data_IF_383306092318
#
_entry.id   IF_383306092318
#
_cell.length_a   1.000
_cell.length_b   1.000
_cell.length_c   1.000
_cell.angle_alpha   90.00
_cell.angle_beta   90.00
_cell.angle_gamma   90.00
#
_symmetry.space_group_name_H-M   'P 1'
#
loop_
_entity.id
_entity.type
_entity.pdbx_description
1 polymer ?
#
# COMPACT_ATOMS: atom_id res chain seq x y z
N UNK A 1 -3.79 0.97 5.14
CA UNK A 1 -3.87 1.40 3.86
C UNK A 1 -4.84 1.74 3.01
N UNK A 2 -6.15 1.70 3.53
CA UNK A 2 -7.37 1.98 2.84
C UNK A 2 -7.90 3.32 3.56
N UNK A 3 -7.11 3.95 5.06
CA UNK A 3 -7.39 5.35 5.87
C UNK A 3 -6.10 6.47 5.35
N UNK A 4 -6.39 7.31 5.55
CA UNK A 4 -5.72 8.40 5.65
C UNK A 4 -4.38 9.18 7.21
N UNK A 5 -5.29 8.88 7.90
CA UNK A 5 -4.84 9.75 9.17
C UNK A 5 -3.54 8.92 9.73
N UNK A 6 -3.41 7.81 9.93
CA UNK A 6 -2.05 7.45 10.46
C UNK A 6 -1.04 7.27 9.27
N UNK A 7 -1.70 7.07 7.75
CA UNK A 7 -0.60 7.18 6.91
C UNK A 7 0.34 8.33 7.25
N UNK A 8 -0.57 9.18 6.59
CA UNK A 8 -0.53 10.79 5.87
C UNK A 8 -0.05 11.48 7.17
N UNK A 9 0.05 11.30 8.34
CA UNK A 9 1.17 11.96 9.94
C UNK A 9 1.68 10.78 9.55
N UNK A 10 2.12 9.94 8.99
CA UNK A 10 3.66 9.21 9.33
C UNK A 10 4.34 9.45 8.39
N UNK A 11 3.30 9.56 7.05
CA UNK A 11 4.50 10.34 6.11
C UNK A 11 4.49 11.40 6.13
N UNK A 12 3.78 12.38 6.94
CA UNK A 12 4.38 14.17 7.29
C UNK A 12 5.68 14.40 7.81
N UNK A 13 6.19 12.83 8.55
CA UNK A 13 7.89 12.85 9.23
C UNK A 13 8.50 12.55 8.29
N UNK A 14 9.55 12.98 8.59
CA UNK A 14 11.15 12.96 7.58
C UNK A 14 11.55 11.29 7.81
N UNK A 15 11.14 10.98 9.17
CA UNK A 15 12.10 9.52 9.17
C UNK A 15 11.02 8.45 8.19
N UNK A 16 9.63 8.64 8.74
CA UNK A 16 9.44 7.57 7.66
C UNK A 16 9.07 7.83 6.29
N UNK A 17 10.12 6.25 5.35
CA UNK A 17 10.08 6.18 3.92
C UNK A 17 8.93 5.20 3.56
N UNK A 18 8.06 5.68 2.39
CA UNK A 18 7.03 5.12 2.19
C UNK A 18 7.82 3.84 1.68
N UNK A 19 7.07 2.57 1.87
CA UNK A 19 7.60 1.28 1.04
C UNK A 19 6.12 0.80 0.18
N UNK A 20 6.01 1.05 -0.81
CA UNK A 20 5.14 0.36 -1.59
C UNK A 20 5.19 -1.01 -2.20
N UNK A 21 4.23 -2.03 -2.38
CA UNK A 21 4.49 -3.43 -2.62
C UNK A 21 3.12 -4.11 -2.07
N UNK A 22 3.15 -5.37 -2.11
CA UNK A 22 2.25 -6.45 -2.13
C UNK A 22 2.48 -7.39 -0.88
N UNK A 23 2.19 -8.75 -0.87
CA UNK A 23 2.72 -9.84 0.23
C UNK A 23 4.39 -10.01 0.76
N UNK A 24 5.21 -9.43 -0.27
CA UNK A 24 6.91 -9.54 0.01
C UNK A 24 6.74 -8.61 1.12
N UNK A 25 6.22 -7.83 1.46
CA UNK A 25 6.22 -7.22 2.99
C UNK A 25 5.96 -7.38 4.14
N UNK A 26 5.44 -8.59 4.05
CA UNK A 26 4.90 -9.28 5.08
C UNK A 26 5.95 -10.21 5.22
N UNK A 27 6.81 -10.81 4.40
CA UNK A 27 8.24 -11.63 4.93
C UNK A 27 9.14 -11.22 5.80
N UNK A 28 8.91 -10.54 6.85
CA UNK A 28 10.07 -10.52 7.86
C UNK A 28 10.90 -11.66 8.73
N UNK A 29 12.17 -11.44 7.87
CA UNK A 29 13.39 -12.04 8.21
C UNK A 29 14.30 -11.33 8.67
N UNK A 30 15.26 -11.69 9.55
CA UNK A 30 16.34 -10.81 9.89
C UNK A 30 17.09 -9.48 8.88
N UNK A 31 16.59 -10.09 7.27
CA UNK A 31 17.41 -9.14 6.37
C UNK A 31 16.09 -8.16 5.53
N UNK A 32 15.02 -8.69 6.70
CA UNK A 32 13.93 -7.57 6.16
C UNK A 32 14.23 -5.93 6.58
N UNK A 33 13.90 -5.03 5.56
CA UNK A 33 14.56 -3.81 5.20
C UNK A 33 14.18 -3.05 6.78
N UNK A 34 12.66 -3.10 7.76
CA UNK A 34 12.47 -2.91 8.87
C UNK A 34 13.55 -3.50 10.13
N UNK A 35 13.89 -4.51 10.17
CA UNK A 35 14.42 -5.40 10.87
C UNK A 35 15.85 -4.61 10.75
N UNK A 36 16.68 -4.23 9.45
CA UNK A 36 18.11 -4.15 9.41
C UNK A 36 17.61 -2.36 9.62
N UNK A 37 16.53 -1.93 9.64
CA UNK A 37 16.75 0.12 9.77
C UNK A 37 16.65 -0.10 11.29
N UNK A 38 15.83 -1.05 12.27
CA UNK A 38 15.87 -1.09 13.37
C UNK A 38 17.32 -1.54 14.23
N UNK A 39 17.98 -2.14 13.39
CA UNK A 39 18.72 -2.92 14.09
C UNK A 39 20.03 -2.21 14.10
N UNK A 40 20.48 -1.81 13.11
CA UNK A 40 21.67 -0.55 12.40
C UNK A 40 21.10 1.06 13.24
N UNK A 41 20.28 1.02 13.65
CA UNK A 41 19.47 2.56 13.89
C UNK A 41 19.87 3.49 12.77
N UNK A 42 19.41 3.01 12.00
CA UNK A 42 19.66 4.16 10.63
C UNK A 42 18.42 5.20 10.38
N UNK A 43 19.00 6.64 9.91
CA UNK A 43 18.37 7.76 10.33
C UNK A 43 16.72 7.61 9.80
N UNK A 44 15.82 6.95 8.79
CA UNK A 44 14.82 5.88 8.44
C UNK A 44 14.69 4.71 8.99
N UNK A 45 13.03 4.54 8.47
CA UNK A 45 12.06 3.77 9.03
C UNK A 45 11.12 3.23 8.19
N UNK A 46 11.14 2.42 7.38
CA UNK A 46 10.00 2.02 6.67
C UNK A 46 8.72 2.05 6.97
N UNK A 47 8.13 2.63 6.30
CA UNK A 47 6.39 2.84 6.25
C UNK A 47 5.64 1.91 5.19
N UNK A 48 5.55 0.75 5.45
CA UNK A 48 4.94 -0.48 5.29
C UNK A 48 3.88 -0.49 4.38
N UNK A 49 3.48 0.06 2.86
CA UNK A 49 2.27 0.18 2.08
C UNK A 49 2.07 -0.86 0.78
N UNK A 50 2.01 -1.81 1.50
CA UNK A 50 1.16 -3.01 0.66
C UNK A 50 0.96 -4.03 1.55
N UNK A 51 0.20 -5.13 0.89
CA UNK A 51 -0.40 -6.48 1.27
C UNK A 51 -1.00 -6.97 0.45
N UNK A 52 -1.05 -8.61 0.86
CA UNK A 52 -1.61 -9.46 -0.56
C UNK A 52 -2.54 -8.61 -1.12
N UNK A 53 -2.03 -8.69 -2.54
CA UNK A 53 -3.22 -8.47 -3.85
C UNK A 53 -3.38 -6.67 -3.94
N UNK A 54 -2.50 -6.10 -2.58
CA UNK A 54 -2.64 -4.73 -3.47
C UNK A 54 -1.44 -4.71 -4.90
N UNK A 55 -1.90 -3.69 -5.94
CA UNK A 55 -1.32 -3.27 -6.94
C UNK A 55 -1.20 -1.54 -7.30
N UNK A 56 -0.95 -1.69 -8.52
CA UNK A 56 -0.67 -0.25 -9.23
C UNK A 56 -1.48 1.03 -9.19
N UNK A 57 -3.03 0.09 -9.03
CA UNK A 57 -4.08 0.91 -8.95
C UNK A 57 -4.34 1.54 -7.30
N UNK A 58 -4.56 0.28 -6.80
CA UNK A 58 -5.04 0.81 -5.43
C UNK A 58 -3.63 1.42 -4.54
N UNK A 59 -2.45 1.45 -4.65
CA UNK A 59 -1.33 1.99 -3.93
C UNK A 59 -1.44 3.36 -4.77
N UNK A 60 -1.64 3.82 -6.48
CA UNK A 60 -1.78 5.22 -6.96
C UNK A 60 -2.87 6.05 -5.65
N UNK A 61 -4.14 5.06 -5.29
CA UNK A 61 -4.87 5.74 -4.57
C UNK A 61 -4.62 6.29 -3.07
N UNK A 62 -3.63 5.39 -2.75
CA UNK A 62 -2.90 5.85 -1.39
C UNK A 62 -1.55 6.72 -1.67
N UNK A 63 -1.23 7.00 -2.64
CA UNK A 63 -0.27 8.22 -2.47
C UNK A 63 -1.11 9.36 -3.35
N UNK A 64 -2.27 9.26 -4.08
CA UNK A 64 -3.01 10.48 -4.17
C UNK A 64 -3.45 10.95 -3.03
N UNK A 65 -4.31 10.53 -2.12
CA UNK A 65 -4.61 10.62 -1.21
C UNK A 65 -3.94 11.36 0.54
N UNK A 66 -2.72 10.71 0.14
CA UNK A 66 -1.28 11.41 0.94
C UNK A 66 -1.20 12.70 0.53
N UNK A 67 -1.67 13.28 -1.06
CA UNK A 67 -1.21 14.35 -1.09
C UNK A 67 0.08 15.20 -0.99
N UNK A 68 0.29 16.29 -0.13
CA UNK A 68 1.90 17.02 0.08
C UNK A 68 2.11 16.21 0.98
N UNK A 69 1.95 15.37 1.86
CA UNK A 69 2.51 14.49 2.48
C UNK A 69 4.00 13.40 2.14
N UNK A 70 3.62 13.19 0.66
CA UNK A 70 4.24 12.55 -0.63
C UNK A 70 5.50 13.81 -0.91
N UNK A 71 5.37 15.17 -1.19
CA UNK A 71 5.99 16.08 -1.72
C UNK A 71 7.43 15.59 -1.21
N UNK A 72 8.38 15.94 -2.52
CA UNK A 72 9.72 16.12 -1.97
C UNK A 72 10.10 14.62 -1.10
N UNK A 73 9.57 13.47 -0.89
CA UNK A 73 10.01 12.21 -0.56
C UNK A 73 10.61 11.48 -1.35
N UNK A 74 11.55 10.68 -0.27
CA UNK A 74 11.86 9.55 -1.29
C UNK A 74 10.73 8.78 -0.84
N UNK A 75 10.90 7.25 -1.71
CA UNK A 75 10.53 6.51 -1.68
C UNK A 75 10.73 5.12 -2.39
N UNK A 76 10.30 3.56 -1.95
CA UNK A 76 10.39 2.60 -2.67
C UNK A 76 9.17 2.61 -3.13
N UNK A 77 9.46 1.21 -4.22
CA UNK A 77 8.35 0.92 -4.99
C UNK A 77 8.65 -0.47 -5.34
N UNK A 78 8.25 -1.35 -5.16
CA UNK A 78 8.82 -2.99 -5.63
C UNK A 78 8.21 -3.45 -6.57
N UNK A 79 7.83 -3.53 -7.66
CA UNK A 79 7.47 -4.05 -9.29
C UNK A 79 7.57 -5.19 -9.29
N UNK A 80 6.16 -6.37 -8.89
CA UNK A 80 6.09 -8.21 -9.08
C UNK A 80 5.16 -7.78 -10.28
N UNK A 81 6.47 -8.52 -11.44
CA UNK A 81 5.83 -8.96 -12.31
C UNK A 81 4.49 -9.77 -12.66
N UNK A 82 4.35 -10.71 -11.59
CA UNK A 82 3.25 -11.34 -11.64
C UNK A 82 1.69 -10.33 -11.64
N UNK A 83 1.77 -8.90 -11.30
CA UNK A 83 0.35 -8.23 -11.49
C UNK A 83 0.33 -7.55 -13.05
N UNK A 84 1.08 -7.97 -14.02
CA UNK A 84 1.01 -7.74 -14.96
C UNK A 84 0.37 -8.75 -16.00
N UNK A 85 -0.79 -9.48 -15.64
CA UNK A 85 -1.50 -10.48 -16.18
C UNK A 85 -2.11 -9.64 -17.50
N UNK A 86 -2.46 -10.77 -18.81
CA UNK A 86 -3.40 -10.02 -19.59
C UNK A 86 -4.85 -9.42 -19.11
N UNK A 87 -5.89 -9.97 -17.66
CA UNK A 87 -6.92 -8.85 -17.30
C UNK A 87 -6.77 -7.95 -16.13
N UNK A 88 -5.36 -7.67 -15.57
CA UNK A 88 -4.73 -7.00 -15.04
C UNK A 88 -5.04 -7.77 -13.52
N UNK A 89 -5.80 -7.00 -12.54
CA UNK A 89 -5.98 -6.94 -11.14
C UNK A 89 -7.10 -7.60 -11.02
N UNK A 90 -6.95 -8.55 -10.22
CA UNK A 90 -8.47 -9.59 -9.78
C UNK A 90 -9.17 -8.22 -9.29
N UNK A 91 -10.67 -8.51 -9.43
CA UNK A 91 -11.68 -7.85 -9.05
C UNK A 91 -11.75 -7.92 -7.48
N UNK A 92 -11.55 -8.98 -6.92
CA UNK A 92 -11.62 -9.05 -5.43
C UNK A 92 -10.49 -8.64 -4.44
N UNK A 93 -9.44 -8.96 -5.87
CA UNK A 93 -8.11 -7.84 -4.61
C UNK A 93 -8.60 -6.23 -4.96
N UNK A 94 -9.08 -5.54 -6.06
CA UNK A 94 -9.41 -4.28 -6.16
C UNK A 94 -10.59 -3.97 -4.87
N UNK A 95 -11.26 -5.13 -4.61
CA UNK A 95 -12.91 -4.81 -3.82
C UNK A 95 -11.72 -4.67 -2.13
N UNK A 96 -11.24 -5.77 -2.32
CA UNK A 96 -10.51 -5.57 -0.85
C UNK A 96 -9.79 -4.23 -0.44
N UNK A 97 -8.56 -3.60 -1.53
CA UNK A 97 -8.20 -2.69 -0.90
C UNK A 97 -8.98 -1.26 -1.63
N UNK A 98 -10.01 -1.14 -2.37
CA UNK A 98 -11.08 -0.04 -2.60
C UNK A 98 -11.31 0.62 -1.31
N UNK A 99 -10.91 2.06 -1.35
CA UNK A 99 -11.20 3.18 -0.47
C UNK A 99 -12.06 4.23 -1.01
N UNK A 100 -13.37 4.45 -0.14
CA UNK A 100 -14.34 5.33 -0.99
C UNK A 100 -13.48 7.00 -0.44
N UNK A 101 -13.45 6.80 0.82
CA UNK A 101 -12.34 7.74 1.27
C UNK A 101 -11.35 8.32 0.40
N UNK A 102 -10.57 7.78 0.30
CA UNK A 102 -9.18 8.01 -0.96
C UNK A 102 -9.97 8.32 -2.03
N UNK A 103 -10.89 7.70 -2.41
CA UNK A 103 -11.80 7.65 -3.72
C UNK A 103 -12.17 9.45 -3.86
N UNK A 104 -13.35 9.90 -2.86
CA UNK A 104 -13.45 11.07 -2.36
C UNK A 104 -11.99 12.29 -1.99
N UNK A 105 -11.27 11.85 -1.54
CA UNK A 105 -9.84 12.70 -1.47
C UNK A 105 -9.14 13.24 -3.07
N UNK A 106 -9.63 12.20 -3.71
CA UNK A 106 -8.93 12.39 -4.89
C UNK A 106 -9.86 13.20 -5.63
N UNK A 107 -11.45 13.22 -5.85
CA UNK A 107 -12.47 13.89 -6.58
C UNK A 107 -12.11 15.27 -5.46
N UNK A 108 -12.04 15.48 -4.67
CA UNK A 108 -12.35 17.00 -3.78
C UNK A 108 -10.71 18.08 -4.28
N UNK A 109 -9.96 17.06 -4.42
CA UNK A 109 -8.51 17.57 -4.66
C UNK A 109 -8.49 18.25 -5.93
N UNK A 110 -9.35 17.57 -6.92
CA UNK A 110 -8.89 18.22 -8.33
C UNK A 110 -9.48 19.65 -8.66
N UNK A 111 -8.78 20.18 -9.34
CA UNK A 111 -8.79 21.31 -10.05
C UNK A 111 -9.10 21.84 -11.67
N UNK A 112 -8.04 20.74 -12.20
CA UNK A 112 -8.68 20.25 -13.79
C UNK A 112 -8.56 18.80 -14.12
N UNK A 113 -9.10 18.64 -14.97
CA UNK A 113 -9.05 16.83 -15.26
C UNK A 113 -7.55 16.10 -16.30
N UNK A 114 -6.97 15.57 -15.65
CA UNK A 114 -5.59 15.77 -16.41
C UNK A 114 -5.79 13.84 -17.39
N UNK A 115 -5.12 13.52 -18.05
CA UNK A 115 -4.85 12.38 -18.87
C UNK A 115 -5.11 10.92 -17.55
N UNK A 116 -4.23 11.30 -16.56
CA UNK A 116 -4.56 10.29 -15.39
C UNK A 116 -5.58 10.27 -15.08
N UNK A 117 -6.51 11.47 -14.77
CA UNK A 117 -8.09 11.23 -13.79
C UNK A 117 -8.83 10.71 -14.70
N UNK A 118 -8.65 10.88 -15.92
CA UNK A 118 -9.90 10.20 -17.70
C UNK A 118 -9.28 8.93 -17.38
N UNK A 119 -8.02 8.19 -17.44
CA UNK A 119 -7.83 6.96 -17.20
C UNK A 119 -7.85 6.49 -16.03
N UNK A 120 -8.01 7.02 -14.66
CA UNK A 120 -8.61 6.00 -13.17
C UNK A 120 -10.05 6.27 -13.57
N UNK A 121 -10.97 7.02 -14.02
CA UNK A 121 -12.23 7.04 -13.87
C UNK A 121 -12.62 5.77 -15.04
N UNK A 122 -11.87 5.92 -16.06
CA UNK A 122 -12.41 4.21 -17.12
C UNK A 122 -11.66 3.25 -15.83
N UNK A 123 -10.70 2.76 -15.39
CA UNK A 123 -10.29 1.71 -14.74
C UNK A 123 -11.72 2.01 -13.53
N UNK A 124 -12.00 2.82 -12.96
CA UNK A 124 -12.75 2.40 -11.41
C UNK A 124 -14.13 1.82 -12.03
N UNK A 125 -14.99 2.72 -13.37
CA UNK A 125 -15.89 1.89 -13.68
C UNK A 125 -15.96 0.99 -14.46
N UNK A 126 -15.32 -0.03 -14.46
CA UNK A 126 -14.84 -1.64 -14.44
C UNK A 126 -15.52 -2.38 -13.40
N UNK A 127 -15.10 -2.06 -12.05
CA UNK A 127 -15.47 -2.86 -10.86
C UNK A 127 -16.62 -2.32 -10.06
N UNK A 128 -17.62 -3.78 -10.60
CA UNK A 128 -18.53 -3.71 -9.67
C UNK A 128 -19.13 -3.07 -8.20
N UNK A 129 -17.94 -2.64 -7.16
CA UNK A 129 -18.20 -1.85 -6.34
C UNK A 129 -18.10 -0.79 -6.18
N UNK A 130 -17.66 -0.57 -7.67
CA UNK A 130 -17.84 1.29 -7.85
C UNK A 130 -19.01 1.54 -8.63
N UNK A 131 -19.59 0.51 -9.22
CA UNK A 131 -21.08 0.67 -10.02
C UNK A 131 -22.49 0.52 -9.21
N UNK A 132 -22.11 0.69 -7.85
CA UNK A 132 -23.23 0.34 -6.55
C UNK A 132 -23.92 1.71 -6.57
N UNK A 133 -22.63 2.70 -6.57
CA UNK A 133 -22.79 3.83 -6.24
C UNK A 133 -23.32 4.80 -7.19
N UNK A 134 -24.24 5.07 -8.02
CA UNK A 134 -25.07 6.13 -8.65
C UNK A 134 -24.16 7.66 -9.16
N UNK A 135 -24.41 7.79 -7.92
CA UNK A 135 -23.94 9.32 -7.77
C UNK A 135 -22.16 9.71 -8.00
N UNK A 136 -21.15 8.57 -7.60
CA UNK A 136 -19.98 8.29 -7.83
C UNK A 136 -19.60 8.14 -9.26
N UNK A 137 -20.65 7.02 -9.94
CA UNK A 137 -20.92 6.60 -11.16
C UNK A 137 -21.01 7.63 -11.95
N UNK A 138 -22.08 8.29 -12.05
CA UNK A 138 -22.29 9.70 -12.95
C UNK A 138 -21.02 11.18 -12.98
N UNK A 139 -20.45 10.95 -11.75
CA UNK A 139 -19.43 11.95 -11.96
C UNK A 139 -18.25 11.40 -12.53
N UNK A 140 -17.86 10.18 -12.09
CA UNK A 140 -16.52 9.23 -13.11
C UNK A 140 -16.98 9.25 -14.35
N UNK A 141 -17.86 9.87 -15.14
CA UNK A 141 -18.37 9.33 -16.05
C UNK A 141 -18.28 10.75 -16.69
N UNK A 142 -18.66 11.55 -16.08
CA UNK A 142 -17.89 13.25 -16.48
C UNK A 142 -16.17 13.47 -16.71
N UNK A 143 -15.90 12.45 -15.34
CA UNK A 143 -14.43 12.51 -15.44
C UNK A 143 -13.59 11.93 -16.58
N UNK A 144 -14.48 10.51 -17.37
CA UNK A 144 -13.81 10.03 -18.28
C UNK A 144 -14.01 10.70 -19.95
N UNK A 145 -14.89 11.23 -19.50
CA UNK A 145 -15.17 12.74 -21.15
C UNK A 145 -14.22 14.14 -21.35
N UNK A 146 -13.36 14.04 -19.80
CA UNK A 146 -12.63 15.07 -19.75
C UNK A 146 -13.02 16.08 -19.21
N UNK A 147 -14.24 15.85 -18.79
CA UNK A 147 -14.58 17.21 -18.18
C UNK A 147 -14.33 17.42 -15.92
N UNK A 148 -14.26 18.52 -15.85
CA UNK A 148 -14.46 18.29 -14.62
C UNK A 148 -15.95 18.34 -14.05
N UNK A 149 -15.92 17.50 -12.41
CA UNK A 149 -17.55 17.06 -11.99
C UNK A 149 -17.76 18.74 -11.61
N UNK A 150 -19.33 19.71 -11.87
CA UNK A 150 -19.46 20.97 -10.79
C UNK A 150 -19.84 20.42 -10.03
N UNK A 151 -19.29 21.53 -8.89
CA UNK A 151 -19.15 21.58 -7.28
C UNK A 151 -20.73 20.80 -6.56
N UNK A 152 -21.74 21.14 -7.35
CA UNK A 152 -23.32 20.26 -6.64
C UNK A 152 -22.98 19.23 -6.88
N UNK A 153 -22.49 18.67 -8.33
CA UNK A 153 -22.50 17.29 -8.15
C UNK A 153 -21.56 16.65 -7.16
N UNK A 154 -20.05 17.05 -6.89
CA UNK A 154 -19.07 16.77 -5.82
C UNK A 154 -20.12 17.08 -4.39
N UNK A 155 -21.23 17.96 -4.15
CA UNK A 155 -21.20 18.36 -2.37
C UNK A 155 -22.13 17.20 -2.64
N UNK A 156 -22.94 16.22 -3.75
CA UNK A 156 -23.98 14.92 -3.25
C UNK A 156 -22.91 13.93 -2.35
N UNK A 157 -21.61 13.80 -2.44
CA UNK A 157 -20.63 13.04 -1.64
C UNK A 157 -20.69 13.96 -0.38
N UNK A 158 -20.14 15.03 -0.49
CA UNK A 158 -19.58 15.58 0.88
C UNK A 158 -19.91 14.88 2.19
N UNK A 159 -21.65 15.21 2.83
CA UNK A 159 -21.33 14.45 3.81
C UNK A 159 -21.09 12.99 4.89
N UNK A 160 -20.73 11.77 3.25
CA UNK A 160 -20.35 10.81 3.37
C UNK A 160 -19.18 10.57 3.39
N UNK A 161 -18.22 11.72 2.51
CA UNK A 161 -16.75 12.06 2.64
C UNK A 161 -16.06 12.29 4.30
N UNK A 162 -17.17 13.38 4.89
CA UNK A 162 -17.01 13.52 5.87
C UNK A 162 -17.57 12.98 7.11
N UNK A 163 -18.27 11.59 6.79
CA UNK A 163 -18.21 10.52 8.35
C UNK A 163 -17.20 9.80 7.87
N UNK A 164 -16.47 9.22 6.52
CA UNK A 164 -15.84 8.61 6.80
C UNK A 164 -14.41 9.33 7.00
N UNK A 165 -14.33 10.67 6.90
CA UNK A 165 -12.81 11.05 7.69
C UNK A 165 -12.85 10.79 9.41
N UNK A 166 -14.06 10.80 9.73
CA UNK A 166 -14.58 10.92 11.21
C UNK A 166 -13.82 9.51 11.72
N UNK A 167 -15.10 8.72 10.67
CA UNK A 167 -14.59 6.96 11.42
C UNK A 167 -12.89 7.02 10.94
N UNK A 168 -12.09 7.74 10.00
CA UNK A 168 -10.68 7.37 10.27
C UNK A 168 -9.85 7.42 11.33
N UNK A 169 -10.39 8.63 11.63
CA UNK A 169 -9.54 9.58 12.60
C UNK A 169 -9.71 8.95 13.79
N UNK A 170 -11.22 8.20 14.33
CA UNK A 170 -11.02 7.38 15.64
C UNK A 170 -10.74 5.89 15.55
N UNK A 171 -10.86 5.09 14.39
CA UNK A 171 -11.10 3.83 14.05
C UNK A 171 -10.10 2.94 13.21
N UNK A 172 -9.00 3.81 12.69
CA UNK A 172 -8.04 3.44 11.67
C UNK A 172 -7.03 2.83 12.55
N UNK A 173 -7.01 2.67 13.57
CA UNK A 173 -6.22 1.86 14.58
C UNK A 173 -6.79 0.57 14.91
N UNK A 174 -8.07 0.43 14.72
CA UNK A 174 -8.57 -0.81 14.60
C UNK A 174 -8.22 -2.50 13.38
N UNK A 175 -7.74 -2.92 14.02
CA UNK A 175 -7.57 -4.31 13.46
C UNK A 175 -6.24 -3.88 12.50
N UNK A 176 -4.99 -3.18 13.06
CA UNK A 176 -3.42 -3.20 12.71
C UNK A 176 -2.91 -4.12 13.69
N UNK A 177 -2.10 -5.21 12.71
CA UNK A 177 -1.56 -5.97 13.39
C UNK A 177 -0.52 -5.57 13.47
N UNK A 178 0.34 -5.34 15.24
CA UNK A 178 1.42 -5.00 15.62
C UNK A 178 2.47 -6.23 14.88
N UNK A 179 3.30 -6.23 14.27
CA UNK A 179 4.70 -6.78 13.73
C UNK A 179 5.86 -6.07 14.57
N UNK A 180 6.25 -5.82 15.35
CA UNK A 180 7.19 -4.84 16.45
C UNK A 180 7.47 -6.05 16.97
N UNK A 181 7.50 -6.79 17.84
CA UNK A 181 7.79 -7.87 18.49
C UNK A 181 8.04 -9.11 17.84
N UNK A 182 8.23 -9.24 16.56
CA UNK A 182 8.72 -10.34 15.40
C UNK A 182 9.52 -9.48 14.76
N UNK A 183 9.68 -8.07 14.75
CA UNK A 183 10.42 -6.97 14.48
C UNK A 183 12.03 -7.21 15.12
N UNK A 184 11.92 -6.85 16.11
CA UNK A 184 12.68 -7.21 17.45
C UNK A 184 13.22 -8.48 17.66
N UNK A 185 12.10 -9.57 17.39
CA UNK A 185 12.46 -11.08 17.52
C UNK A 185 13.80 -11.18 16.52
N UNK A 186 13.78 -10.67 15.66
CA UNK A 186 14.78 -11.09 14.39
C UNK A 186 15.48 -10.09 13.84
N UNK A 187 15.91 -8.81 14.73
CA UNK A 187 16.84 -7.80 15.44
C UNK A 187 18.11 -8.94 16.05
N UNK A 188 17.50 -9.71 16.87
CA UNK A 188 18.29 -10.25 17.79
C UNK A 188 19.30 -11.48 17.31
N UNK A 189 18.96 -11.88 15.82
CA UNK A 189 19.74 -12.30 14.73
C UNK A 189 21.13 -12.09 14.40
N UNK A 190 20.87 -10.63 14.39
CA UNK A 190 22.04 -9.96 13.45
C UNK A 190 23.30 -9.57 14.18
N UNK A 191 24.04 -9.42 13.01
CA UNK A 191 25.23 -9.16 14.55
C UNK A 191 24.88 -7.83 14.62
N UNK A 192 26.41 -7.24 15.50
CA UNK A 192 26.29 -5.58 16.25
C UNK A 192 26.63 -4.69 14.95
N UNK A 193 27.20 -5.10 14.40
CA UNK A 193 27.95 -4.35 13.21
C UNK A 193 27.48 -4.76 11.88
N UNK A 194 27.24 -3.46 10.99
CA UNK A 194 26.69 -3.98 9.89
C UNK A 194 27.49 -4.21 8.54
N UNK A 195 28.00 -5.94 8.33
CA UNK A 195 28.61 -6.34 7.19
C UNK A 195 28.21 -7.01 6.52
N UNK A 196 28.33 -6.84 5.23
CA UNK A 196 27.23 -7.54 3.88
C UNK A 196 27.48 -8.88 3.82
N UNK A 197 29.10 -9.26 3.94
CA UNK A 197 29.34 -10.83 3.98
C UNK A 197 28.75 -11.63 4.75
N UNK A 198 29.20 -11.04 6.29
CA UNK A 198 28.30 -11.85 7.09
C UNK A 198 26.83 -11.76 7.10
N UNK A 199 26.58 -10.91 6.55
CA UNK A 199 25.07 -11.10 6.56
C UNK A 199 24.56 -11.77 5.26
N UNK A 200 24.75 -12.02 4.30
CA UNK A 200 25.04 -12.47 2.76
C UNK A 200 25.17 -14.26 3.96
N UNK A 201 26.04 -14.48 4.18
CA UNK A 201 26.53 -15.78 4.86
C UNK A 201 25.24 -16.13 6.00
N UNK A 202 25.18 -15.25 6.82
CA UNK A 202 23.63 -15.70 7.69
C UNK A 202 22.67 -15.92 6.74
N UNK A 203 22.49 -15.44 5.69
CA UNK A 203 21.54 -15.61 5.01
C UNK A 203 21.69 -16.71 4.30
N UNK A 204 22.63 -17.32 3.43
CA UNK A 204 22.56 -18.43 3.40
C UNK A 204 22.49 -19.66 4.14
N UNK A 205 22.58 -19.59 5.57
CA UNK A 205 22.08 -20.53 6.33
C UNK A 205 20.70 -20.65 6.87
N UNK A 206 20.65 -19.67 6.93
CA UNK A 206 18.91 -19.46 7.41
C UNK A 206 18.05 -20.11 5.89
N UNK A 207 18.33 -19.69 4.72
CA UNK A 207 17.83 -20.04 3.88
C UNK A 207 17.96 -21.46 3.31
N UNK A 208 18.95 -22.45 3.61
CA UNK A 208 19.54 -23.87 3.41
C UNK A 208 18.28 -24.73 5.06
N UNK A 209 18.63 -23.63 6.08
CA UNK A 209 17.58 -24.42 7.23
C UNK A 209 16.50 -24.05 6.58
N UNK A 210 15.78 -23.41 6.00
CA UNK A 210 14.35 -23.60 6.03
C UNK A 210 13.54 -23.67 4.67
N UNK A 211 14.37 -24.21 4.11
CA UNK A 211 13.92 -24.98 2.43
C UNK A 211 14.85 -26.33 2.29
N UNK A 212 14.42 -27.15 3.30
CA UNK A 212 14.66 -28.62 3.21
C UNK A 212 13.96 -29.53 2.94
N UNK A 213 12.21 -28.89 2.31
CA UNK A 213 11.50 -30.51 2.44
C UNK A 213 11.11 -30.33 0.73
N UNK A 214 12.01 -29.56 0.16
CA UNK A 214 11.64 -29.56 -1.18
C UNK A 214 12.88 -29.28 -2.23
N UNK A 215 12.81 -29.72 -3.63
CA UNK A 215 14.25 -29.27 -4.90
C UNK A 215 14.11 -28.04 -5.13
N UNK A 216 12.99 -26.84 -5.03
CA UNK A 216 12.95 -26.25 -5.33
C UNK A 216 13.52 -24.39 -4.88
N UNK A 217 13.86 -25.12 -3.27
CA UNK A 217 14.56 -23.78 -2.72
C UNK A 217 13.03 -23.20 -2.29
N UNK A 218 11.77 -23.75 -1.93
CA UNK A 218 10.75 -22.90 -1.70
C UNK A 218 10.79 -23.02 0.49
N UNK A 219 10.51 -22.05 0.59
CA UNK A 219 10.14 -22.16 2.27
C UNK A 219 9.28 -23.20 3.12
N UNK A 220 9.92 -24.10 3.76
CA UNK A 220 9.36 -25.32 4.23
C UNK A 220 7.37 -25.26 4.18
N UNK A 221 7.49 -24.53 5.36
CA UNK A 221 5.72 -23.75 5.55
C UNK A 221 4.71 -23.52 3.96
N UNK A 222 5.49 -22.52 3.51
CA UNK A 222 5.27 -22.45 1.78
C UNK A 222 4.61 -23.70 0.82
N UNK A 223 5.92 -24.24 1.09
CA UNK A 223 5.67 -25.72 -0.20
C UNK A 223 4.69 -26.96 0.76
N UNK A 224 4.37 -26.91 1.98
CA UNK A 224 3.77 -27.77 2.27
C UNK A 224 2.04 -27.45 2.54
N UNK A 225 1.86 -26.16 2.45
CA UNK A 225 0.29 -25.65 2.51
C UNK A 225 0.07 -24.93 0.82
N UNK A 226 0.87 -25.21 0.10
CA UNK A 226 0.41 -24.28 -1.65
C UNK A 226 1.18 -25.40 -2.67
#
# INVERSE_FOLDING_TARGET
LKGDAIKNYALSEKQYIPFFGSSELSRISPFHPSVLADKYHRNYRPFLLGAPGTQSLSQYMMMRSAGDAMKNKKVVFIISPQGFVKNGVKTDYFNTYYSELQTYDWLFSMKKVTPADRYLARRLLTFSKVKENDTLTAILQTIKKGKLPLPESLNQLRSQWNMLKREDEVFSNIGLKDRQQKIDHESKRLPKQYQETELSILANQIGERETTNNPFGLKNDFYTHR
#
